data_IF_041956084562
#
_entry.id   IF_041956084562
#
_cell.length_a   1.000
_cell.length_b   1.000
_cell.length_c   1.000
_cell.angle_alpha   90.00
_cell.angle_beta   90.00
_cell.angle_gamma   90.00
#
_symmetry.space_group_name_H-M   'P 1'
#
loop_
_entity.id
_entity.type
_entity.pdbx_description
1 polymer ?
#
# COMPACT_ATOMS: atom_id res chain seq x y z
N UNK A 1 -0.03 8.46 -18.43
CA UNK A 1 1.38 8.79 -17.91
C UNK A 1 1.59 7.71 -16.84
N UNK A 2 2.94 6.91 -17.10
CA UNK A 2 3.25 5.58 -16.27
C UNK A 2 3.58 5.41 -15.37
N UNK A 3 2.39 5.01 -13.90
CA UNK A 3 3.24 4.60 -12.93
C UNK A 3 4.07 4.52 -12.45
N UNK A 4 5.30 4.90 -12.15
CA UNK A 4 6.36 4.12 -12.16
C UNK A 4 6.16 3.21 -11.30
N UNK A 5 5.89 2.31 -11.24
CA UNK A 5 5.40 1.16 -10.06
C UNK A 5 7.05 0.44 -9.52
N UNK A 6 7.20 0.96 -8.08
CA UNK A 6 8.25 0.73 -7.18
C UNK A 6 8.00 -1.11 -6.93
N UNK A 7 9.10 -1.91 -7.12
CA UNK A 7 9.49 -3.43 -6.87
C UNK A 7 8.31 -3.84 -5.65
N UNK A 8 8.66 -2.67 -4.61
CA UNK A 8 8.15 -3.02 -3.16
C UNK A 8 6.58 -2.70 -3.18
N UNK A 9 5.97 -1.70 -3.98
CA UNK A 9 4.69 -1.34 -4.68
C UNK A 9 3.80 -2.11 -4.90
N UNK A 10 4.95 -3.40 -6.02
CA UNK A 10 4.05 -5.12 -6.18
C UNK A 10 3.60 -5.72 -4.92
N UNK A 11 4.05 -5.56 -3.76
CA UNK A 11 4.30 -6.65 -2.98
C UNK A 11 3.26 -6.21 -2.17
N UNK A 12 2.79 -4.49 -2.12
CA UNK A 12 2.25 -4.24 -1.36
C UNK A 12 0.56 -4.28 -2.00
N UNK A 13 0.58 -4.09 -3.23
CA UNK A 13 -0.58 -4.16 -4.55
C UNK A 13 -1.03 -5.91 -3.94
N UNK A 14 -0.39 -6.73 -4.35
CA UNK A 14 -0.37 -8.31 -3.80
C UNK A 14 -1.09 -8.28 -2.82
N UNK A 15 -0.98 -7.65 -1.68
CA UNK A 15 -1.58 -8.28 -0.49
C UNK A 15 -2.99 -7.17 -0.32
N UNK A 16 -3.10 -6.00 -0.86
CA UNK A 16 -4.19 -5.63 -1.48
C UNK A 16 -5.01 -6.35 -2.06
N UNK A 17 -4.30 -7.01 -3.34
CA UNK A 17 -5.71 -7.65 -3.82
C UNK A 17 -6.47 -8.82 -2.91
N UNK A 18 -5.48 -9.44 -2.48
CA UNK A 18 -5.59 -10.81 -1.19
C UNK A 18 -7.23 -9.38 -0.33
N UNK A 19 -6.92 -8.74 -0.01
CA UNK A 19 -7.54 -7.91 1.20
C UNK A 19 -8.96 -7.99 0.35
N UNK A 20 -9.27 -6.85 -0.75
CA UNK A 20 -10.27 -7.11 -1.74
C UNK A 20 -10.70 -8.58 -2.25
N UNK A 21 -10.15 -9.60 -1.99
CA UNK A 21 -10.85 -10.79 -2.27
C UNK A 21 -11.22 -11.15 -0.96
N UNK A 22 -10.91 -10.87 -0.51
CA UNK A 22 -11.21 -11.46 1.16
C UNK A 22 -12.55 -10.62 1.11
N UNK A 23 -12.54 -9.36 1.26
CA UNK A 23 -13.67 -8.73 1.39
C UNK A 23 -14.94 -8.77 0.79
N UNK A 24 -14.54 -8.85 -0.82
CA UNK A 24 -15.53 -9.65 -1.61
C UNK A 24 -16.28 -10.95 -1.08
N UNK A 25 -15.54 -12.42 -0.63
CA UNK A 25 -16.15 -12.99 -0.31
C UNK A 25 -16.32 -12.88 1.05
N UNK A 26 -16.32 -12.57 1.94
CA UNK A 26 -17.11 -12.08 3.31
C UNK A 26 -18.41 -11.36 2.94
N UNK A 27 -18.28 -10.82 2.25
CA UNK A 27 -19.64 -10.13 1.98
C UNK A 27 -20.61 -11.22 1.20
N UNK A 28 -20.37 -12.29 0.86
CA UNK A 28 -21.27 -13.34 -0.28
C UNK A 28 -21.41 -14.72 0.64
N UNK A 29 -20.57 -14.54 1.92
CA UNK A 29 -20.77 -15.87 2.90
C UNK A 29 -21.57 -15.07 3.75
N UNK A 30 -21.74 -14.06 4.50
CA UNK A 30 -22.13 -13.72 5.76
C UNK A 30 -21.45 -14.08 7.23
N UNK A 31 -19.85 -14.21 6.82
CA UNK A 31 -18.98 -15.03 7.26
C UNK A 31 -18.15 -13.52 8.36
N UNK A 32 -17.64 -13.50 9.39
CA UNK A 32 -17.17 -12.52 10.09
C UNK A 32 -15.71 -12.60 9.98
N UNK A 33 -15.24 -12.37 8.81
CA UNK A 33 -13.95 -11.97 8.83
C UNK A 33 -13.10 -10.60 9.07
N UNK A 34 -13.66 -10.33 10.33
CA UNK A 34 -13.30 -9.16 10.89
C UNK A 34 -12.02 -9.16 11.46
N UNK A 35 -11.54 -10.31 11.77
CA UNK A 35 -10.59 -10.31 12.79
C UNK A 35 -9.17 -10.52 11.35
N UNK A 36 -9.71 -11.34 10.52
CA UNK A 36 -8.32 -11.38 9.43
C UNK A 36 -8.15 -10.22 8.96
N UNK A 37 -9.04 -9.43 8.78
CA UNK A 37 -8.83 -8.19 7.93
C UNK A 37 -8.08 -7.65 8.86
N UNK A 38 -8.30 -6.99 10.11
CA UNK A 38 -7.27 -6.84 10.75
C UNK A 38 -5.97 -7.13 11.47
N UNK A 39 -5.78 -8.55 11.19
CA UNK A 39 -4.39 -8.99 11.07
C UNK A 39 -3.70 -8.54 10.01
N UNK A 40 -4.35 -8.54 8.51
CA UNK A 40 -3.34 -8.55 7.21
C UNK A 40 -3.72 -6.69 7.65
N UNK A 41 -4.29 -6.14 7.75
CA UNK A 41 -4.17 -4.57 7.70
C UNK A 41 -2.72 -4.26 8.73
N UNK A 42 -2.70 -4.58 10.01
CA UNK A 42 -1.65 -4.27 10.84
C UNK A 42 -0.37 -5.05 9.86
N UNK A 43 -0.14 -6.05 9.22
CA UNK A 43 1.22 -6.56 8.65
C UNK A 43 0.67 -5.64 7.67
N UNK A 44 0.11 -5.30 6.53
CA UNK A 44 0.16 -4.20 5.90
C UNK A 44 1.04 -3.17 6.26
N UNK A 45 0.43 -2.44 7.42
CA UNK A 45 1.06 -1.17 8.01
C UNK A 45 2.01 -1.38 8.44
N UNK A 46 2.59 -2.45 8.77
CA UNK A 46 4.05 -2.67 9.17
C UNK A 46 4.93 -2.68 8.13
N UNK A 47 4.52 -3.63 7.47
CA UNK A 47 5.84 -4.05 6.00
C UNK A 47 6.07 -2.23 5.43
N UNK A 48 4.80 -1.82 5.10
CA UNK A 48 4.63 -0.02 4.84
C UNK A 48 5.75 0.87 5.84
N UNK A 49 5.53 0.42 6.90
CA UNK A 49 6.36 1.15 7.89
C UNK A 49 7.70 0.81 7.50
N UNK A 50 7.89 -0.23 7.72
CA UNK A 50 9.48 -0.85 7.75
C UNK A 50 10.43 -0.50 6.48
N UNK A 51 9.56 -0.60 5.21
CA UNK A 51 10.00 0.16 3.66
C UNK A 51 10.07 1.51 3.98
N UNK A 52 9.39 2.23 4.12
CA UNK A 52 9.55 3.82 4.81
C UNK A 52 10.87 4.17 5.39
N UNK A 53 10.98 3.48 6.21
CA UNK A 53 12.12 3.35 7.78
C UNK A 53 13.40 2.98 6.65
N UNK A 54 13.82 1.84 5.69
CA UNK A 54 14.69 1.24 5.05
C UNK A 54 14.66 1.90 3.68
N UNK A 55 14.50 3.08 3.31
CA UNK A 55 14.74 3.30 1.86
C UNK A 55 15.84 3.59 1.43
N UNK A 56 16.69 3.51 0.49
CA UNK A 56 17.93 3.55 0.21
C UNK A 56 17.85 4.71 -0.41
N UNK A 57 18.88 5.28 -1.01
CA UNK A 57 19.17 7.06 -1.14
C UNK A 57 18.59 6.84 -2.70
N UNK A 58 18.48 5.73 -3.40
CA UNK A 58 18.37 5.78 -4.89
C UNK A 58 16.43 6.03 -4.67
N UNK A 59 15.59 5.39 -3.73
CA UNK A 59 13.77 5.39 -3.71
C UNK A 59 13.71 6.44 -2.88
N UNK A 60 14.55 6.90 -2.13
CA UNK A 60 14.35 8.53 -1.82
C UNK A 60 14.44 9.44 -3.21
N UNK A 61 15.16 9.42 -4.37
CA UNK A 61 15.24 10.68 -5.42
C UNK A 61 13.81 10.42 -6.07
N UNK A 62 13.73 8.81 -6.74
CA UNK A 62 12.72 8.48 -7.28
C UNK A 62 11.24 9.02 -6.42
N UNK A 63 11.06 9.09 -5.33
CA UNK A 63 9.90 9.57 -4.86
C UNK A 63 9.55 11.10 -4.78
N UNK A 64 11.08 11.35 -5.09
CA UNK A 64 11.13 13.16 -4.93
C UNK A 64 10.44 13.12 -6.39
N UNK A 65 11.08 12.00 -7.61
CA UNK A 65 10.18 12.54 -9.09
C UNK A 65 8.71 12.08 -8.95
N UNK A 66 8.04 11.60 -7.82
CA UNK A 66 7.13 11.00 -8.28
C UNK A 66 6.01 11.77 -8.62
N UNK A 67 4.89 11.62 -10.02
CA UNK A 67 4.19 12.34 -10.88
C UNK A 67 3.13 12.82 -9.81
N UNK A 68 2.69 12.12 -8.65
CA UNK A 68 1.84 12.86 -7.79
C UNK A 68 1.92 13.10 -6.34
N UNK A 69 3.64 13.77 -6.38
CA UNK A 69 3.86 14.83 -5.28
C UNK A 69 3.59 15.68 -5.04
N UNK A 70 3.13 16.29 -3.79
CA UNK A 70 2.18 17.15 -3.50
C UNK A 70 3.09 18.42 -3.74
N UNK A 71 2.73 19.86 -4.81
CA UNK A 71 3.43 20.44 -4.97
C UNK A 71 2.80 21.96 -3.74
N UNK A 72 3.33 22.79 -3.82
CA UNK A 72 3.02 24.01 -3.37
C UNK A 72 1.94 24.46 -3.36
N UNK A 73 0.60 24.65 -4.09
CA UNK A 73 -0.37 24.44 -4.16
C UNK A 73 -1.25 23.72 -3.21
N UNK A 74 -0.96 22.69 -3.24
CA UNK A 74 -2.04 21.50 -2.12
C UNK A 74 -1.23 21.77 -0.56
N UNK A 75 -0.36 22.92 -0.32
CA UNK A 75 -0.06 23.50 0.57
C UNK A 75 -0.55 24.79 1.11
N UNK A 76 -0.98 25.33 0.84
CA UNK A 76 -1.40 27.07 0.70
C UNK A 76 -2.74 27.10 0.84
#
# INVERSE_FOLDING_TARGET
MVKRQFDYEHKYQSLKQKVDELKDTSSNLEFDLSREFEELEKKMNGLRAHKYEQLTPWEKILLVRHPDRPTTRDYV
#
